data_IF_910453727095
#
_entry.id   IF_910453727095
#
_cell.length_a   1.000
_cell.length_b   1.000
_cell.length_c   1.000
_cell.angle_alpha   90.00
_cell.angle_beta   90.00
_cell.angle_gamma   90.00
#
_symmetry.space_group_name_H-M   'P 1'
#
loop_
_entity.id
_entity.type
_entity.pdbx_description
1 polymer ?
#
# COMPACT_ATOMS: atom_id res chain seq x y z
N UNK A 1 -8.67 -45.97 8.92
CA UNK A 1 -7.59 -45.06 8.81
C UNK A 1 -7.72 -43.43 8.69
N UNK A 2 -7.52 -42.95 10.04
CA UNK A 2 -7.65 -41.83 10.29
C UNK A 2 -6.41 -40.94 10.25
N UNK A 3 -6.23 -39.99 9.02
CA UNK A 3 -5.48 -39.24 9.14
C UNK A 3 -5.84 -37.94 9.67
N UNK A 4 -5.52 -37.72 10.55
CA UNK A 4 -5.40 -36.16 11.39
C UNK A 4 -4.45 -34.99 10.64
N UNK A 5 -5.24 -33.85 10.69
CA UNK A 5 -4.68 -32.73 10.21
C UNK A 5 -3.79 -32.41 11.19
N UNK A 6 -2.37 -31.79 11.09
CA UNK A 6 -1.87 -31.41 11.75
C UNK A 6 -2.00 -29.75 11.50
N UNK A 7 -3.02 -29.22 12.23
CA UNK A 7 -3.27 -27.66 12.58
C UNK A 7 -1.68 -26.97 12.86
N UNK A 8 -0.76 -26.67 12.23
CA UNK A 8 0.26 -25.62 12.70
C UNK A 8 -0.41 -24.34 12.85
N UNK A 9 -0.71 -24.39 14.33
CA UNK A 9 -0.93 -22.90 15.10
C UNK A 9 0.62 -22.31 15.07
N UNK A 10 0.29 -21.52 13.84
CA UNK A 10 2.00 -20.10 14.37
C UNK A 10 1.32 -19.20 15.86
N UNK A 11 1.82 -19.39 16.62
CA UNK A 11 1.56 -18.41 18.13
C UNK A 11 1.97 -17.09 17.21
N UNK A 12 0.70 -16.60 17.22
CA UNK A 12 0.72 -15.03 16.67
C UNK A 12 0.57 -14.15 17.92
N UNK A 13 2.13 -13.71 18.45
CA UNK A 13 2.47 -12.91 19.88
C UNK A 13 0.67 -11.80 19.39
N UNK A 14 -0.33 -12.06 20.08
CA UNK A 14 -1.39 -10.35 19.64
C UNK A 14 -0.80 -9.49 20.60
N UNK A 15 -0.11 -8.51 20.34
CA UNK A 15 0.45 -7.35 20.55
C UNK A 15 -0.69 -6.92 20.81
N UNK A 16 -1.77 -6.53 21.56
CA UNK A 16 -3.10 -5.46 21.71
C UNK A 16 -2.63 -4.69 22.72
N UNK A 17 -1.44 -3.59 21.94
CA UNK A 17 -1.13 -2.47 22.67
C UNK A 17 -0.51 -1.83 21.83
N UNK A 18 -1.30 -0.20 21.71
CA UNK A 18 -0.80 1.16 21.08
C UNK A 18 -0.40 0.92 19.50
N UNK A 19 0.27 -0.04 19.01
CA UNK A 19 0.23 -0.09 17.57
C UNK A 19 -1.28 0.13 16.91
N UNK A 20 -2.39 -0.76 17.69
CA UNK A 20 -3.93 -0.89 17.57
C UNK A 20 -4.45 0.95 17.23
N UNK A 21 -3.67 1.86 18.09
CA UNK A 21 -4.59 2.71 18.75
C UNK A 21 -3.35 3.49 17.04
N UNK A 22 -2.40 3.51 16.67
CA UNK A 22 -1.45 3.99 15.46
C UNK A 22 -2.51 3.73 13.80
N UNK A 23 -2.65 2.19 13.87
CA UNK A 23 -3.47 1.90 12.48
C UNK A 23 -4.70 2.04 12.87
N UNK A 24 -5.68 2.43 14.02
CA UNK A 24 -6.64 3.06 13.89
C UNK A 24 -6.87 4.58 13.11
N UNK A 25 -6.20 5.05 13.75
CA UNK A 25 -5.98 6.58 13.50
C UNK A 25 -5.20 7.06 11.79
N UNK A 26 -4.67 5.97 11.44
CA UNK A 26 -4.26 6.17 10.24
C UNK A 26 -5.62 5.58 9.34
N UNK A 27 -6.14 4.47 9.77
CA UNK A 27 -7.27 4.45 8.99
C UNK A 27 -8.30 5.09 8.87
N UNK A 28 -8.23 5.84 9.58
CA UNK A 28 -9.34 7.09 9.73
C UNK A 28 -9.15 8.19 8.35
N UNK A 29 -7.57 8.31 8.47
CA UNK A 29 -6.88 9.10 7.78
C UNK A 29 -6.82 8.58 6.48
N UNK A 30 -6.53 7.58 6.17
CA UNK A 30 -6.16 6.77 4.88
C UNK A 30 -6.60 5.79 4.99
N UNK A 31 -8.43 6.13 4.56
CA UNK A 31 -9.21 5.33 4.32
C UNK A 31 -8.86 3.89 3.24
N UNK A 32 -8.69 2.79 3.72
CA UNK A 32 -8.85 1.94 2.05
C UNK A 32 -10.15 2.57 0.69
N UNK A 33 -9.39 1.91 -0.20
CA UNK A 33 -9.62 2.19 -1.59
C UNK A 33 -10.02 0.60 -2.17
N UNK A 34 -11.04 0.50 -2.99
CA UNK A 34 -11.32 -0.65 -3.36
C UNK A 34 -11.15 -0.20 -5.08
N UNK A 35 -10.44 -1.65 -5.57
CA UNK A 35 -10.50 -1.57 -7.46
C UNK A 35 -11.15 -3.13 -7.63
N UNK A 36 -11.35 -2.94 -9.24
CA UNK A 36 -12.06 -4.02 -10.03
C UNK A 36 -11.02 -4.90 -10.22
N UNK A 37 -11.12 -5.66 -9.84
CA UNK A 37 -10.02 -6.98 -10.19
C UNK A 37 -11.13 -8.42 -11.28
N UNK A 38 -12.10 -8.66 -10.59
CA UNK A 38 -12.95 -9.88 -11.23
C UNK A 38 -13.37 -9.67 -12.59
N UNK A 39 -13.49 -7.83 -12.90
CA UNK A 39 -14.06 -7.48 -14.60
C UNK A 39 -12.67 -6.99 -15.08
N UNK A 40 -12.36 -8.45 -16.36
CA UNK A 40 -11.14 -7.78 -17.19
C UNK A 40 -11.47 -6.52 -17.94
N UNK A 41 -12.01 -5.94 -18.31
CA UNK A 41 -12.50 -4.54 -18.80
C UNK A 41 -12.06 -3.57 -18.30
N UNK A 42 -12.46 -3.50 -17.03
CA UNK A 42 -12.19 -2.81 -15.93
C UNK A 42 -10.95 -2.99 -14.90
N UNK A 43 -10.43 -3.80 -15.27
CA UNK A 43 -9.70 -3.97 -14.49
C UNK A 43 -8.08 -3.45 -13.88
N UNK A 44 -8.08 -3.34 -12.64
CA UNK A 44 -7.26 -1.89 -11.81
C UNK A 44 -8.11 -0.43 -11.35
N UNK A 45 -9.26 -0.36 -12.14
CA UNK A 45 -9.76 0.58 -12.00
C UNK A 45 -10.53 1.01 -10.61
N UNK A 46 -10.28 2.17 -10.46
CA UNK A 46 -10.76 2.30 -8.85
C UNK A 46 -12.13 2.57 -9.06
N UNK A 47 -13.06 2.23 -8.32
CA UNK A 47 -14.48 2.45 -8.57
C UNK A 47 -15.23 2.94 -7.22
N UNK A 48 -14.04 2.62 -6.38
CA UNK A 48 -14.77 3.43 -4.65
C UNK A 48 -13.53 4.30 -4.28
N UNK A 49 -13.05 5.23 -4.54
CA UNK A 49 -11.86 5.99 -3.75
C UNK A 49 -11.98 6.40 -2.33
N UNK A 50 -11.03 5.84 -1.54
CA UNK A 50 -10.86 5.95 -0.31
C UNK A 50 -10.30 7.57 0.11
N UNK A 51 -8.85 7.34 0.86
CA UNK A 51 -7.92 8.22 0.67
C UNK A 51 -7.58 8.43 -0.34
N UNK A 52 -7.24 9.23 -1.54
CA UNK A 52 -6.26 10.27 -2.50
C UNK A 52 -5.41 10.64 -1.64
N UNK A 53 -4.07 10.35 -1.95
CA UNK A 53 -2.77 10.77 -1.65
C UNK A 53 -1.80 11.38 -3.16
N UNK A 54 -1.34 12.27 -2.92
CA UNK A 54 -0.03 12.66 -4.25
C UNK A 54 1.18 12.44 -3.57
N UNK A 55 1.51 11.72 -4.55
CA UNK A 55 3.08 11.54 -4.71
C UNK A 55 4.16 12.56 -4.33
N UNK A 56 4.51 12.85 -3.57
CA UNK A 56 5.54 14.05 -3.43
C UNK A 56 6.98 13.91 -4.30
N UNK A 57 7.30 12.59 -3.85
CA UNK A 57 8.69 12.29 -4.56
C UNK A 57 8.91 11.95 -6.23
N UNK A 58 10.13 12.63 -6.56
CA UNK A 58 10.32 12.22 -8.09
C UNK A 58 10.89 10.74 -7.92
N UNK A 59 10.50 10.18 -9.26
CA UNK A 59 10.86 8.61 -9.93
C UNK A 59 10.80 7.69 -9.13
N UNK A 60 9.39 7.41 -7.91
CA UNK A 60 9.48 6.18 -7.31
C UNK A 60 8.97 4.82 -8.17
N UNK A 61 9.27 3.95 -7.56
CA UNK A 61 9.03 2.87 -9.08
C UNK A 61 8.17 2.10 -8.30
N UNK A 62 7.13 1.63 -9.58
CA UNK A 62 5.72 0.93 -9.13
C UNK A 62 5.99 -0.35 -10.37
N UNK A 63 5.40 -1.29 -9.48
CA UNK A 63 4.94 -2.49 -10.55
C UNK A 63 4.21 -2.72 -11.04
N UNK A 64 3.83 -3.14 -12.15
CA UNK A 64 2.21 -3.37 -13.49
C UNK A 64 1.32 -3.92 -12.11
N UNK A 65 0.10 -3.79 -12.12
CA UNK A 65 -0.72 -4.54 -11.28
C UNK A 65 -0.83 -6.11 -11.94
N UNK A 66 -1.15 -6.74 -11.42
CA UNK A 66 -0.89 -8.22 -11.67
C UNK A 66 -1.97 -9.28 -11.14
N UNK A 67 -2.58 -9.39 -12.34
CA UNK A 67 -4.18 -10.41 -11.66
C UNK A 67 -3.56 -11.54 -12.45
N UNK A 68 -4.21 -12.69 -11.83
CA UNK A 68 -4.27 -14.05 -11.78
C UNK A 68 -5.73 -15.00 -11.61
N UNK A 69 -5.68 -15.64 -13.04
CA UNK A 69 -7.19 -16.04 -12.37
C UNK A 69 -6.69 -18.30 -12.90
N UNK A 70 -7.16 -18.82 -12.14
CA UNK A 70 -6.36 -20.22 -12.28
C UNK A 70 -7.41 -21.33 -13.52
N UNK A 71 -8.36 -20.50 -13.82
CA UNK A 71 -8.71 -21.12 -15.51
C UNK A 71 -10.31 -19.94 -15.11
N UNK A 72 -11.02 -20.19 -16.39
CA UNK A 72 -12.26 -19.44 -16.58
C UNK A 72 -13.36 -19.54 -15.79
N UNK A 73 -13.66 -20.25 -14.71
CA UNK A 73 -14.67 -20.30 -14.06
C UNK A 73 -14.15 -20.18 -12.29
N UNK A 74 -12.34 -19.71 -12.59
CA UNK A 74 -12.05 -19.60 -11.20
C UNK A 74 -12.36 -17.85 -10.76
N UNK A 75 -12.46 -17.19 -9.64
CA UNK A 75 -12.26 -16.08 -9.27
C UNK A 75 -11.18 -15.29 -9.46
N UNK A 76 -10.96 -14.18 -10.29
CA UNK A 76 -9.68 -13.10 -10.30
C UNK A 76 -9.01 -12.76 -8.87
N UNK A 77 -7.85 -12.85 -8.75
CA UNK A 77 -7.15 -12.25 -7.70
C UNK A 77 -6.10 -11.56 -7.92
N UNK A 78 -6.35 -10.21 -7.25
CA UNK A 78 -4.85 -9.24 -7.27
C UNK A 78 -3.64 -10.27 -6.61
N UNK A 79 -2.52 -10.06 -7.18
CA UNK A 79 -1.13 -10.50 -6.53
C UNK A 79 -0.17 -9.66 -5.81
N UNK A 80 -0.54 -9.77 -4.84
CA UNK A 80 0.36 -8.34 -3.86
C UNK A 80 2.03 -8.02 -4.28
N UNK A 81 2.04 -7.64 -5.33
CA UNK A 81 3.49 -7.74 -6.03
C UNK A 81 3.71 -6.47 -6.21
N UNK A 82 4.39 -5.47 -4.97
CA UNK A 82 4.24 -3.89 -5.00
C UNK A 82 6.23 -3.60 -5.48
N UNK A 83 6.11 -2.82 -6.50
CA UNK A 83 7.47 -2.01 -6.00
C UNK A 83 7.55 -1.27 -4.39
N UNK A 84 9.06 -1.94 -3.84
CA UNK A 84 9.63 -1.34 -2.67
C UNK A 84 9.49 0.33 -1.95
N UNK A 85 9.45 1.20 -1.11
CA UNK A 85 10.01 2.20 -1.19
C UNK A 85 10.50 1.84 0.35
N UNK A 86 11.39 2.42 0.75
CA UNK A 86 11.84 2.43 2.21
C UNK A 86 12.33 4.14 2.24
N UNK A 87 11.52 4.58 3.60
CA UNK A 87 11.75 6.25 3.59
C UNK A 87 12.57 6.18 5.18
N UNK A 88 13.81 6.74 4.79
CA UNK A 88 14.81 6.89 6.05
C UNK A 88 14.56 7.71 6.66
N UNK A 89 14.84 7.65 8.15
CA UNK A 89 14.86 8.31 9.32
C UNK A 89 15.42 10.42 9.07
N UNK A 90 16.41 9.94 7.35
CA UNK A 90 16.83 10.70 7.37
C UNK A 90 16.36 11.55 6.26
N UNK A 91 15.12 10.54 5.91
CA UNK A 91 14.80 11.52 4.75
C UNK A 91 15.32 11.05 2.89
N UNK A 92 15.61 10.11 3.37
CA UNK A 92 16.72 9.62 2.33
C UNK A 92 15.20 8.74 1.23
N UNK A 93 15.34 8.10 0.69
CA UNK A 93 14.61 6.86 -0.38
C UNK A 93 15.30 6.19 -0.74
N UNK A 94 15.25 4.85 -0.33
CA UNK A 94 15.84 3.93 -0.78
C UNK A 94 15.13 3.00 -1.85
N UNK A 95 14.53 2.69 -2.71
CA UNK A 95 14.00 2.49 -3.71
C UNK A 95 14.45 0.91 -4.10
N UNK A 96 13.15 0.12 -4.56
CA UNK A 96 13.79 -1.37 -4.78
C UNK A 96 13.56 -1.77 -6.31
N UNK A 97 12.87 -2.61 -7.23
CA UNK A 97 13.11 -2.69 -8.38
C UNK A 97 11.51 -2.36 -8.86
N UNK A 98 11.46 -1.89 -9.76
CA UNK A 98 10.07 -1.71 -10.48
C UNK A 98 9.98 -1.69 -11.65
N UNK A 99 8.56 -1.69 -12.54
CA UNK A 99 8.72 -2.18 -13.95
C UNK A 99 8.40 -0.51 -14.72
N UNK A 100 8.02 0.14 -13.88
CA UNK A 100 8.44 1.80 -14.33
C UNK A 100 8.43 3.21 -13.25
N UNK A 101 8.85 4.08 -13.35
CA UNK A 101 8.51 5.13 -12.45
C UNK A 101 7.70 6.11 -12.20
N UNK A 102 6.81 6.01 -11.15
CA UNK A 102 5.93 7.50 -11.23
C UNK A 102 6.52 8.72 -10.74
N UNK A 103 5.96 10.11 -11.38
CA UNK A 103 6.37 10.88 -11.78
C UNK A 103 6.15 12.00 -9.78
N UNK A 104 6.08 12.71 -9.60
CA UNK A 104 5.24 13.29 -8.15
C UNK A 104 4.31 14.05 -8.97
N UNK A 105 3.51 14.01 -8.33
CA UNK A 105 1.89 14.75 -8.64
C UNK A 105 0.78 13.57 -8.99
N UNK A 106 1.86 12.67 -9.44
CA UNK A 106 0.86 11.51 -9.51
C UNK A 106 -0.23 11.10 -8.45
N UNK A 107 -1.08 10.45 -8.55
CA UNK A 107 -2.20 10.27 -7.51
C UNK A 107 -2.65 9.03 -7.75
N UNK A 108 -2.30 8.46 -6.36
CA UNK A 108 -2.50 7.35 -5.70
C UNK A 108 -4.00 7.20 -4.43
N UNK A 109 -4.27 5.93 -4.63
CA UNK A 109 -5.11 5.38 -3.68
C UNK A 109 -4.46 4.57 -2.84
N UNK A 110 -4.85 4.48 -1.46
CA UNK A 110 -4.49 3.52 -0.35
C UNK A 110 -5.12 1.99 -0.17
N UNK A 111 -4.45 0.86 -0.60
CA UNK A 111 -5.05 -0.03 -0.65
C UNK A 111 -5.18 -0.90 0.84
N UNK A 112 -4.21 -1.02 1.21
CA UNK A 112 -3.92 -1.29 2.65
C UNK A 112 -2.70 -0.69 3.62
N UNK A 113 -2.92 -1.12 4.65
CA UNK A 113 -2.15 -0.44 6.32
C UNK A 113 -1.66 -1.60 6.88
N UNK A 114 -0.58 -1.67 7.05
CA UNK A 114 -0.15 -2.24 7.92
C UNK A 114 0.68 -1.70 9.23
N UNK A 115 0.59 -1.91 10.09
CA UNK A 115 1.99 -1.40 11.34
C UNK A 115 2.15 -2.86 12.10
N UNK A 116 3.38 -2.85 12.03
CA UNK A 116 4.25 -3.79 12.40
C UNK A 116 5.26 -2.96 13.56
N UNK A 117 5.90 -4.27 14.21
CA UNK A 117 6.71 -3.53 15.19
C UNK A 117 7.84 -2.37 15.22
N UNK A 118 7.96 -2.58 14.28
CA UNK A 118 9.47 -1.09 13.78
C UNK A 118 9.16 -0.40 12.30
N UNK A 119 8.06 -0.75 11.84
CA UNK A 119 7.31 0.06 10.39
C UNK A 119 5.81 -0.01 10.57
N UNK A 120 5.32 1.40 9.81
CA UNK A 120 4.31 1.15 9.05
C UNK A 120 4.28 0.82 7.27
N UNK A 121 3.82 0.08 6.94
CA UNK A 121 3.56 0.02 5.69
C UNK A 121 1.88 0.13 5.09
N UNK A 122 2.72 1.15 4.03
CA UNK A 122 1.10 1.62 2.74
C UNK A 122 1.38 1.27 1.54
N UNK A 123 0.48 0.55 1.41
CA UNK A 123 -0.02 -0.51 -0.14
C UNK A 123 -1.03 0.65 -0.58
N UNK A 124 -0.46 0.82 -1.99
CA UNK A 124 -0.79 1.96 -3.00
C UNK A 124 -1.40 1.55 -4.60
N UNK A 125 -2.16 2.22 -4.91
CA UNK A 125 -2.49 1.39 -6.39
C UNK A 125 -2.29 3.14 -7.28
N UNK A 126 -1.74 3.61 -8.43
CA UNK A 126 -2.68 4.57 -9.13
C UNK A 126 -3.95 4.66 -9.41
N UNK A 127 -4.60 6.17 -8.53
CA UNK A 127 -6.00 6.12 -8.79
C UNK A 127 -6.33 6.07 -10.20
N UNK A 128 -5.72 6.29 -11.35
CA UNK A 128 -5.68 6.37 -12.76
C UNK A 128 -4.54 5.20 -13.67
N UNK A 129 -4.76 4.85 -14.86
CA UNK A 129 -3.52 4.54 -15.34
C UNK A 129 -2.93 5.04 -15.87
N UNK A 130 -1.35 4.58 -15.68
CA UNK A 130 0.01 5.79 -16.08
C UNK A 130 0.03 5.59 -17.19
N UNK A 131 0.29 6.55 -18.29
CA UNK A 131 0.90 6.37 -19.66
C UNK A 131 2.44 5.98 -19.46
N UNK A 132 2.63 4.75 -20.36
CA UNK A 132 4.18 4.00 -20.78
C UNK A 132 4.66 4.42 -21.76
N UNK A 133 5.75 4.38 -22.14
CA UNK A 133 6.56 4.13 -23.49
C UNK A 133 5.85 3.21 -24.89
N UNK A 134 5.70 3.84 -25.47
CA UNK A 134 4.74 2.59 -26.41
C UNK A 134 3.21 3.00 -26.69
N UNK A 135 2.73 4.39 -25.91
CA UNK A 135 1.16 4.18 -26.45
C UNK A 135 0.28 3.14 -25.22
N UNK A 136 0.97 3.01 -24.23
CA UNK A 136 0.70 1.47 -23.31
C UNK A 136 0.23 2.61 -22.12
N UNK A 137 -0.71 1.53 -21.58
CA UNK A 137 -1.32 2.49 -19.77
C UNK A 137 -0.89 1.13 -19.07
N UNK A 138 -0.55 1.52 -17.80
CA UNK A 138 -0.82 0.32 -16.45
C UNK A 138 -1.31 0.83 -15.23
N UNK A 139 -1.80 0.60 -14.51
CA UNK A 139 -1.82 1.05 -13.29
C UNK A 139 -0.49 0.59 -12.23
N UNK A 140 -0.19 1.09 -11.52
CA UNK A 140 1.13 0.99 -10.32
C UNK A 140 0.55 0.40 -9.21
N UNK A 141 1.39 -0.44 -8.53
CA UNK A 141 1.22 -0.69 -6.98
C UNK A 141 2.97 -0.69 -6.65
N UNK A 142 3.14 0.21 -5.31
CA UNK A 142 3.82 1.18 -4.51
C UNK A 142 3.60 0.38 -3.09
N UNK A 143 4.24 0.28 -2.78
CA UNK A 143 5.00 -0.37 -0.98
C UNK A 143 5.33 0.79 -0.51
N UNK A 144 5.21 1.68 0.18
CA UNK A 144 5.75 2.78 0.90
C UNK A 144 6.29 2.27 2.89
N UNK A 145 7.34 1.85 3.13
CA UNK A 145 7.75 1.47 4.31
C UNK A 145 8.17 2.71 5.05
N UNK A 146 7.70 2.99 5.87
CA UNK A 146 8.16 3.92 7.24
C UNK A 146 8.40 3.55 8.41
N UNK A 147 9.23 3.83 8.92
CA UNK A 147 10.37 3.42 9.93
C UNK A 147 9.20 3.56 11.26
N UNK A 148 9.20 3.05 12.31
CA UNK A 148 8.39 3.20 13.78
C UNK A 148 9.03 3.29 15.18
N UNK A 149 9.48 4.35 15.62
CA UNK A 149 10.57 4.27 16.47
C UNK A 149 9.35 3.77 17.74
N UNK A 150 10.12 2.98 18.64
CA UNK A 150 9.55 2.23 19.63
C UNK A 150 8.91 3.28 20.84
N UNK A 151 9.64 4.71 20.78
CA UNK A 151 9.14 5.19 21.71
C UNK A 151 7.41 6.21 21.01
N UNK A 152 7.51 6.16 20.08
CA UNK A 152 6.41 6.83 19.12
C UNK A 152 5.37 5.74 18.81
N UNK A 153 5.41 4.65 18.75
CA UNK A 153 4.79 3.11 18.79
C UNK A 153 3.77 3.76 20.34
N UNK A 154 5.19 3.11 21.01
CA UNK A 154 4.72 2.72 22.55
C UNK A 154 3.90 4.11 23.19
N UNK A 155 3.60 5.07 22.57
CA UNK A 155 2.62 6.46 22.57
C UNK A 155 1.50 6.49 22.17
N UNK A 156 1.62 5.70 21.00
CA UNK A 156 0.11 5.62 19.80
C UNK A 156 0.37 6.90 19.29
N UNK A 157 1.46 7.35 19.12
CA UNK A 157 1.67 8.91 18.74
C UNK A 157 1.18 9.02 16.76
N UNK A 158 0.62 8.96 16.55
CA UNK A 158 -0.48 8.61 14.91
C UNK A 158 0.16 10.80 14.40
N UNK A 159 0.13 11.33 14.71
CA UNK A 159 0.48 12.65 14.35
C UNK A 159 2.08 12.33 14.16
N UNK A 160 2.67 12.28 14.52
CA UNK A 160 4.48 11.63 14.15
C UNK A 160 3.96 11.05 12.92
N UNK A 161 3.44 9.73 12.81
CA UNK A 161 3.68 9.11 12.08
C UNK A 161 3.06 9.32 10.90
N UNK A 162 2.02 10.41 11.13
CA UNK A 162 1.11 11.08 10.00
C UNK A 162 1.93 12.28 9.11
N UNK A 163 2.98 12.42 10.26
CA UNK A 163 3.57 13.67 9.44
C UNK A 163 4.92 12.78 8.95
N UNK A 164 5.44 11.98 8.54
CA UNK A 164 6.62 10.95 8.12
C UNK A 164 6.19 10.59 6.80
N UNK A 165 4.04 10.25 6.89
CA UNK A 165 3.80 9.51 5.15
C UNK A 165 3.67 10.91 4.77
N UNK A 166 3.04 12.00 5.32
CA UNK A 166 2.85 13.23 3.87
C UNK A 166 4.08 13.66 3.64
N UNK A 167 4.89 13.51 4.13
CA UNK A 167 6.07 13.88 3.16
C UNK A 167 6.22 13.44 1.61
N UNK A 168 5.87 12.28 2.03
CA UNK A 168 5.98 11.09 0.45
C UNK A 168 4.85 11.30 -0.21
N UNK A 169 3.56 11.26 0.26
CA UNK A 169 2.26 10.85 0.12
C UNK A 169 1.39 12.02 1.11
N UNK A 170 0.91 13.17 0.37
CA UNK A 170 0.32 14.29 0.92
C UNK A 170 -0.83 13.88 0.58
N UNK A 171 -2.10 13.46 1.89
CA UNK A 171 -3.62 13.68 1.47
C UNK A 171 -4.04 15.01 0.46
N UNK A 172 -4.94 14.80 -0.86
CA UNK A 172 -5.25 15.46 -0.90
C UNK A 172 -6.80 16.22 -0.67
N UNK A 173 -6.64 16.97 0.04
CA UNK A 173 -8.03 18.00 0.75
C UNK A 173 -8.70 18.39 -0.47
N UNK A 174 -10.09 17.62 -0.25
CA UNK A 174 -10.57 17.87 -1.74
C UNK A 174 -10.78 19.08 -2.03
N UNK A 175 -10.55 19.42 -2.92
CA UNK A 175 -11.32 20.93 -3.83
C UNK A 175 -12.21 20.89 -4.12
#
# INVERSE_FOLDING_TARGET
>A
MAFGLSIWLSPGFVYAGDGDAILRGLQERLRASHMEVANPTLEGYVFKPGAVVVLQAESVPAKKLRVIQANTKSPRFHVPDYAEVTVGRDRSLTVGSGDFTLVKGTRLVVLDLKVEKDRVRVFTHTLAAVPLPGGKTAYGCTEFMFPLDATVRDRGDVATVTAQIDRVLALTTNG
#
